data_IF_495260544409
#
_entry.id   IF_495260544409
#
_cell.length_a   1.000
_cell.length_b   1.000
_cell.length_c   1.000
_cell.angle_alpha   90.00
_cell.angle_beta   90.00
_cell.angle_gamma   90.00
#
_symmetry.space_group_name_H-M   'P 1'
#
loop_
_entity.id
_entity.type
_entity.pdbx_description
1 polymer ?
#
# COMPACT_ATOMS: atom_id res chain seq x y z
N UNK A 1 27.82 -9.89 13.38
CA UNK A 1 26.23 -10.11 12.66
C UNK A 1 25.53 -11.61 12.74
N UNK A 2 24.66 -11.56 13.48
CA UNK A 2 23.63 -12.81 13.47
C UNK A 2 22.56 -12.85 12.29
N UNK A 3 22.39 -14.03 12.10
CA UNK A 3 21.68 -14.29 11.17
C UNK A 3 20.40 -13.30 11.21
N UNK A 4 20.00 -13.14 12.43
CA UNK A 4 18.64 -12.42 12.76
C UNK A 4 18.45 -11.05 12.36
N UNK A 5 20.20 -10.35 12.48
CA UNK A 5 20.17 -9.11 12.65
C UNK A 5 20.29 -8.80 10.59
N UNK A 6 20.26 -10.03 10.26
CA UNK A 6 20.74 -9.98 8.55
C UNK A 6 18.78 -10.18 8.03
N UNK A 7 18.56 -10.92 8.48
CA UNK A 7 16.94 -10.70 7.97
C UNK A 7 16.53 -9.99 8.32
N UNK A 8 16.36 -9.21 9.64
CA UNK A 8 15.69 -8.05 9.90
C UNK A 8 16.09 -6.85 8.53
N UNK A 9 17.13 -6.65 8.90
CA UNK A 9 18.24 -5.60 7.69
C UNK A 9 17.08 -5.82 6.39
N UNK A 10 17.28 -6.65 5.83
CA UNK A 10 16.51 -7.81 4.42
C UNK A 10 15.03 -7.37 4.81
N UNK A 11 14.46 -7.72 5.29
CA UNK A 11 12.67 -6.93 5.94
C UNK A 11 12.53 -5.82 5.85
N UNK A 12 13.49 -5.43 6.65
CA UNK A 12 13.28 -3.18 6.61
C UNK A 12 13.24 -3.12 5.48
N UNK A 13 14.40 -2.67 4.62
CA UNK A 13 14.78 -2.23 3.38
C UNK A 13 13.92 -3.08 2.78
N UNK A 14 13.33 -4.02 2.10
CA UNK A 14 12.55 -4.65 1.73
C UNK A 14 11.18 -4.04 1.59
N UNK A 15 10.77 -3.64 2.96
CA UNK A 15 9.38 -2.93 2.84
C UNK A 15 9.11 -1.55 3.07
N UNK A 16 10.27 -1.13 3.42
CA UNK A 16 10.88 0.89 3.22
C UNK A 16 10.35 0.70 1.23
N UNK A 17 11.60 -0.03 0.99
CA UNK A 17 11.16 -0.04 -0.54
C UNK A 17 9.99 -0.12 -1.41
N UNK A 18 9.02 -1.16 -0.87
CA UNK A 18 8.08 -1.49 -1.41
C UNK A 18 6.81 0.12 -1.31
N UNK A 19 7.12 0.73 0.14
CA UNK A 19 6.32 1.49 0.54
C UNK A 19 6.76 2.64 -0.64
N UNK A 20 8.48 3.29 -1.15
CA UNK A 20 8.70 4.18 -2.31
C UNK A 20 8.09 4.00 -3.56
N UNK A 21 8.24 2.51 -3.71
CA UNK A 21 7.56 1.77 -5.25
C UNK A 21 6.44 2.29 -5.15
N UNK A 22 5.53 2.97 -4.03
CA UNK A 22 3.97 3.08 -4.41
C UNK A 22 3.74 4.55 -4.93
N UNK A 23 5.08 5.43 -4.64
CA UNK A 23 5.10 6.57 -5.26
C UNK A 23 4.79 6.15 -6.96
N UNK A 24 6.11 5.91 -7.59
CA UNK A 24 5.57 5.67 -8.90
C UNK A 24 4.44 5.04 -9.79
N UNK A 25 3.78 4.34 -8.86
CA UNK A 25 2.73 3.08 -8.55
C UNK A 25 1.47 4.51 -8.82
N UNK A 26 1.34 5.34 -8.28
CA UNK A 26 0.61 6.40 -8.36
C UNK A 26 0.71 7.19 -8.95
N UNK A 27 2.20 7.91 -9.34
CA UNK A 27 2.06 8.77 -10.45
C UNK A 27 1.30 8.18 -11.53
N UNK A 28 1.98 7.21 -11.69
CA UNK A 28 0.94 6.20 -13.56
C UNK A 28 -0.04 6.27 -13.16
N UNK A 29 -0.35 6.01 -11.88
CA UNK A 29 -2.44 5.62 -11.80
C UNK A 29 -3.00 7.00 -11.95
N UNK A 30 -2.57 7.87 -11.78
CA UNK A 30 -3.47 9.69 -11.83
C UNK A 30 -2.78 9.88 -13.48
N UNK A 31 -1.38 9.57 -13.98
CA UNK A 31 -1.40 10.37 -15.01
C UNK A 31 -2.46 9.69 -16.67
N UNK A 32 -2.72 8.29 -16.13
CA UNK A 32 -3.52 7.52 -16.76
C UNK A 32 -4.66 8.20 -16.86
N UNK A 33 -5.22 7.88 -18.53
CA UNK A 33 -6.56 7.76 -19.06
C UNK A 33 -7.47 7.60 -18.63
N UNK A 34 -7.97 6.19 -18.43
CA UNK A 34 -8.52 5.03 -18.50
C UNK A 34 -9.20 4.93 -16.78
N UNK A 35 -9.29 5.79 -16.52
CA UNK A 35 -9.99 5.92 -15.00
C UNK A 35 -9.06 4.39 -13.78
N UNK A 36 -7.71 4.19 -13.97
CA UNK A 36 -7.13 3.35 -13.10
C UNK A 36 -7.62 2.18 -13.34
N UNK A 37 -7.75 1.64 -14.47
CA UNK A 37 -8.28 0.18 -14.54
C UNK A 37 -7.58 -0.90 -14.02
N UNK A 38 -6.26 -0.21 -14.69
CA UNK A 38 -4.98 -1.65 -14.22
C UNK A 38 -4.83 -1.44 -12.59
N UNK A 39 -5.49 -0.86 -11.74
CA UNK A 39 -5.16 -1.13 -10.43
C UNK A 39 -6.43 -1.77 -10.12
N UNK A 40 -6.31 -3.52 -9.54
CA UNK A 40 -7.22 -4.35 -8.86
C UNK A 40 -7.31 -3.95 -7.34
N UNK A 41 -8.51 -3.17 -7.40
CA UNK A 41 -8.99 -3.14 -5.56
C UNK A 41 -9.06 -4.47 -4.72
N UNK A 42 -9.08 -5.47 -5.77
CA UNK A 42 -9.07 -7.03 -4.66
C UNK A 42 -7.92 -7.26 -4.22
N UNK A 43 -6.76 -6.91 -4.86
CA UNK A 43 -5.13 -6.71 -4.70
C UNK A 43 -4.93 -6.06 -3.24
N UNK A 44 -5.70 -4.77 -3.95
CA UNK A 44 -4.75 -3.44 -2.84
C UNK A 44 -5.28 -3.75 -1.55
N UNK A 45 -6.67 -4.26 -1.54
CA UNK A 45 -7.54 -4.23 -0.47
C UNK A 45 -7.09 -5.35 0.61
N UNK A 46 -6.75 -6.34 -0.01
CA UNK A 46 -5.61 -7.91 0.52
C UNK A 46 -4.28 -7.00 1.29
N UNK A 47 -3.35 -6.55 0.07
CA UNK A 47 -2.04 -6.16 0.93
C UNK A 47 -2.84 -5.02 2.38
N UNK A 48 -3.64 -4.05 2.01
CA UNK A 48 -4.11 -3.02 3.37
C UNK A 48 -4.42 -3.86 3.98
N UNK A 49 -5.50 -4.88 4.49
CA UNK A 49 -5.39 -5.88 5.55
C UNK A 49 -4.85 -6.85 5.63
N UNK A 50 -3.52 -7.23 4.90
CA UNK A 50 -2.63 -7.94 5.61
C UNK A 50 -1.61 -7.46 6.13
N UNK A 51 -1.17 -5.96 6.02
CA UNK A 51 -0.23 -5.04 6.37
C UNK A 51 -0.72 -4.48 7.78
N UNK A 52 -2.50 -4.02 8.03
CA UNK A 52 -3.05 -4.24 9.11
C UNK A 52 -3.11 -4.98 9.94
N UNK A 53 -3.16 -6.33 9.68
CA UNK A 53 -3.12 -7.39 10.39
C UNK A 53 -1.72 -7.22 11.01
N UNK A 54 -0.87 -7.33 10.74
CA UNK A 54 0.93 -7.88 10.80
C UNK A 54 1.37 -6.43 11.86
N UNK A 55 1.00 -5.03 11.54
CA UNK A 55 0.90 -3.84 12.32
C UNK A 55 -0.01 -4.59 14.02
N UNK A 56 -1.24 -4.96 13.91
CA UNK A 56 -1.82 -5.20 14.99
C UNK A 56 -1.10 -6.19 15.78
N UNK A 57 -0.48 -7.38 14.94
CA UNK A 57 0.20 -8.59 15.45
C UNK A 57 1.78 -8.35 16.39
N UNK A 58 2.48 -7.22 15.38
CA UNK A 58 3.78 -6.49 16.26
C UNK A 58 3.19 -5.75 17.40
N UNK A 59 2.19 -5.22 17.32
CA UNK A 59 1.94 -4.48 18.97
C UNK A 59 1.76 -5.30 20.08
N UNK A 60 0.45 -6.18 19.43
CA UNK A 60 0.16 -6.71 20.86
C UNK A 60 0.60 -8.01 20.63
N UNK A 61 1.38 -9.13 19.88
CA UNK A 61 2.09 -10.24 20.19
C UNK A 61 3.63 -9.66 20.65
N UNK A 62 4.12 -8.86 19.91
CA UNK A 62 5.67 -8.42 20.05
C UNK A 62 6.07 -7.12 20.36
N UNK A 63 5.19 -6.34 21.09
CA UNK A 63 5.71 -5.44 21.67
C UNK A 63 6.35 -4.66 20.61
N UNK A 64 6.57 -4.74 19.09
CA UNK A 64 8.16 -4.01 18.52
C UNK A 64 6.81 -2.92 17.96
N UNK A 65 7.30 -1.79 18.07
CA UNK A 65 6.53 -0.36 18.04
C UNK A 65 7.58 -0.48 16.53
N UNK A 66 8.69 -0.72 16.15
CA UNK A 66 9.50 -0.56 15.02
C UNK A 66 8.90 -1.27 13.62
N UNK A 67 8.58 -2.30 13.95
CA UNK A 67 7.66 -3.06 13.53
C UNK A 67 6.36 -2.91 12.48
N UNK A 68 5.90 -2.63 13.91
CA UNK A 68 4.41 -2.18 13.57
C UNK A 68 4.08 -0.40 12.75
N UNK A 69 5.55 0.48 13.11
CA UNK A 69 5.13 1.83 12.42
C UNK A 69 5.43 1.28 10.77
N UNK A 70 6.30 0.02 10.45
CA UNK A 70 6.87 -0.12 8.98
C UNK A 70 5.60 -0.32 8.38
N UNK A 71 4.61 -1.70 9.35
CA UNK A 71 3.66 -1.89 8.08
C UNK A 71 2.48 -1.15 8.86
N UNK A 72 1.91 -0.21 9.49
CA UNK A 72 1.61 1.03 9.20
C UNK A 72 1.40 1.82 7.74
N UNK A 73 3.00 2.37 7.62
CA UNK A 73 3.67 3.07 6.49
C UNK A 73 2.86 1.98 5.07
N UNK A 74 2.99 1.07 5.40
CA UNK A 74 3.04 0.05 3.94
C UNK A 74 1.38 0.49 3.97
N UNK A 75 0.92 0.11 5.22
CA UNK A 75 -0.87 0.11 5.22
C UNK A 75 -1.59 1.17 4.31
N UNK A 76 -0.88 2.76 5.15
CA UNK A 76 -1.29 3.75 4.44
C UNK A 76 -0.90 4.03 3.02
N UNK A 77 0.12 3.48 2.65
CA UNK A 77 0.26 3.69 1.31
C UNK A 77 -0.53 2.24 0.46
N UNK A 78 -1.26 1.55 0.80
CA UNK A 78 -2.11 0.96 0.28
C UNK A 78 -3.39 1.45 0.23
N UNK A 79 -3.92 2.25 1.09
CA UNK A 79 -5.00 2.99 0.72
C UNK A 79 -5.46 3.94 0.33
N UNK A 80 -4.15 4.83 0.31
CA UNK A 80 -3.91 6.18 -0.66
C UNK A 80 -3.80 5.47 -1.97
N UNK A 81 -3.23 3.97 -2.50
CA UNK A 81 -3.45 3.57 -3.90
C UNK A 81 -5.01 3.35 -4.50
N UNK A 82 -5.86 2.76 -3.08
CA UNK A 82 -7.27 2.58 -3.16
C UNK A 82 -7.91 3.84 -3.49
N UNK A 83 -7.50 4.95 -2.41
CA UNK A 83 -8.44 5.94 -2.69
C UNK A 83 -8.23 6.66 -4.00
N UNK A 84 -7.32 6.88 -4.60
CA UNK A 84 -6.54 7.57 -5.50
C UNK A 84 -7.40 6.36 -7.36
N UNK A 85 -7.52 5.20 -6.55
CA UNK A 85 -8.18 4.58 -7.74
C UNK A 85 -9.72 4.95 -7.43
N UNK A 86 -10.68 4.87 -6.43
CA UNK A 86 -11.62 4.70 -6.39
C UNK A 86 -12.09 6.65 -6.97
N UNK A 87 -11.46 7.31 -6.29
CA UNK A 87 -11.95 8.62 -7.00
C UNK A 87 -11.80 9.27 -8.51
N UNK A 88 -10.70 8.58 -8.79
CA UNK A 88 -10.35 8.60 -10.64
C UNK A 88 -11.41 7.40 -11.39
N UNK A 89 -11.62 5.94 -10.87
CA UNK A 89 -13.12 5.67 -11.54
C UNK A 89 -14.08 6.09 -11.42
N UNK A 90 -14.41 6.41 -10.08
CA UNK A 90 -16.03 7.42 -9.79
C UNK A 90 -15.58 9.21 -11.01
N UNK A 91 -15.05 10.02 -11.26
CA UNK A 91 -14.78 10.78 -12.05
C UNK A 91 -14.62 10.31 -13.75
N UNK A 92 -14.48 9.35 -14.19
CA UNK A 92 -14.35 8.59 -14.96
C UNK A 92 -15.80 8.05 -15.28
N UNK A 93 -16.54 7.55 -14.33
CA UNK A 93 -18.10 6.97 -14.94
C UNK A 93 -18.73 8.43 -14.93
N UNK A 94 -18.66 9.58 -13.61
CA UNK A 94 -19.47 10.98 -13.71
C UNK A 94 -19.71 11.57 -15.62
N UNK A 95 -17.52 11.41 -16.14
CA UNK A 95 -17.81 12.04 -17.42
C UNK A 95 -18.23 11.38 -18.29
N UNK A 96 -18.85 9.78 -18.31
CA UNK A 96 -19.60 8.78 -18.88
C UNK A 96 -21.13 9.06 -19.24
N UNK A 97 -21.46 9.88 -18.18
CA UNK A 97 -22.74 10.09 -17.60
C UNK A 97 -23.37 11.58 -18.37
N UNK A 98 -22.46 12.46 -18.83
CA UNK A 98 -22.61 13.61 -19.36
C UNK A 98 -22.70 13.34 -20.59
N UNK A 99 -22.34 12.52 -21.62
CA UNK A 99 -22.16 12.69 -22.79
C UNK A 99 -23.21 11.73 -23.12
#
# INVERSE_FOLDING_TARGET
MTIADATLGVFTVFNSLRFLAYVPQIAKAIKDQSGAEAISFGTWALFLASHASAMAYAIENQGDWKMASLFLSNALGCAAILLIAAWKRSRHRRRGHSK
#
